data_IF_568774678571
#
_entry.id   IF_568774678571
#
_cell.length_a   1.000
_cell.length_b   1.000
_cell.length_c   1.000
_cell.angle_alpha   90.00
_cell.angle_beta   90.00
_cell.angle_gamma   90.00
#
_symmetry.space_group_name_H-M   'P 1'
#
loop_
_entity.id
_entity.type
_entity.pdbx_description
1 polymer ?
#
# COMPACT_ATOMS: atom_id res chain seq x y z
N UNK A 1 -19.44 13.46 -7.68
CA UNK A 1 -18.48 13.43 -7.13
C UNK A 1 -18.22 12.42 -6.10
N UNK A 2 -19.36 11.82 -5.57
CA UNK A 2 -19.32 10.71 -4.37
C UNK A 2 -18.37 9.59 -5.21
N UNK A 3 -18.93 9.16 -6.38
CA UNK A 3 -18.72 7.99 -6.91
C UNK A 3 -17.18 7.73 -7.58
N UNK A 4 -16.36 9.22 -7.93
CA UNK A 4 -15.37 9.31 -8.04
C UNK A 4 -14.38 8.31 -7.01
N UNK A 5 -15.03 9.36 -5.75
CA UNK A 5 -13.74 9.38 -4.57
C UNK A 5 -14.15 7.93 -3.99
N UNK A 6 -14.90 6.93 -4.45
CA UNK A 6 -15.24 5.62 -3.81
C UNK A 6 -14.67 5.04 -5.02
N UNK A 7 -14.47 5.06 -6.12
CA UNK A 7 -13.71 4.19 -7.19
C UNK A 7 -12.33 4.80 -7.10
N UNK A 8 -11.51 6.03 -6.66
CA UNK A 8 -10.27 6.07 -6.03
C UNK A 8 -9.62 5.10 -4.77
N UNK A 9 -10.74 5.22 -3.73
CA UNK A 9 -10.43 4.54 -2.50
C UNK A 9 -10.69 3.30 -2.75
N UNK A 10 -10.92 2.54 -3.76
CA UNK A 10 -11.70 1.45 -4.33
C UNK A 10 -10.02 0.90 -4.77
N UNK A 11 -9.59 1.47 -5.70
CA UNK A 11 -8.19 1.23 -6.53
C UNK A 11 -6.71 1.55 -5.35
N UNK A 12 -6.93 2.66 -4.19
CA UNK A 12 -6.07 2.69 -3.51
C UNK A 12 -5.53 1.40 -2.22
N UNK A 13 -6.69 1.13 -2.10
CA UNK A 13 -7.30 -0.23 -1.56
C UNK A 13 -6.33 -1.58 -2.37
N UNK A 14 -7.30 -1.05 -3.18
CA UNK A 14 -6.51 -2.98 -4.50
C UNK A 14 -5.13 -2.81 -4.61
N UNK A 15 -4.57 -1.49 -5.17
CA UNK A 15 -3.16 -0.83 -5.29
C UNK A 15 -2.35 -2.08 -3.45
N UNK A 16 -2.79 -1.76 -2.72
CA UNK A 16 -2.33 -1.73 -1.17
C UNK A 16 -2.31 -3.58 -0.87
N UNK A 17 -3.58 -4.07 -1.30
CA UNK A 17 -3.81 -5.93 -1.44
C UNK A 17 -2.74 -6.25 -2.44
N UNK A 18 -2.43 -5.81 -3.33
CA UNK A 18 -1.40 -6.46 -4.16
C UNK A 18 0.02 -6.07 -3.50
N UNK A 19 0.37 -5.11 -2.80
CA UNK A 19 1.82 -5.33 -2.33
C UNK A 19 1.54 -6.57 -1.17
N UNK A 20 0.61 -6.83 -0.39
CA UNK A 20 0.62 -8.02 0.55
C UNK A 20 0.08 -9.42 0.18
N UNK A 21 -0.31 -9.35 -0.72
CA UNK A 21 -0.24 -10.35 -1.67
C UNK A 21 0.58 -11.13 -2.49
N UNK A 22 2.05 -10.31 -2.77
CA UNK A 22 3.01 -10.21 -3.72
C UNK A 22 3.84 -11.61 -3.17
N UNK A 23 3.71 -11.94 -2.23
CA UNK A 23 4.39 -12.41 -1.34
C UNK A 23 3.63 -14.31 -1.52
N UNK A 24 2.28 -14.34 -2.12
CA UNK A 24 0.95 -15.15 -2.24
C UNK A 24 0.15 -15.13 -0.50
N UNK A 25 0.17 -14.72 0.54
CA UNK A 25 -0.04 -14.88 1.76
C UNK A 25 -0.23 -13.71 2.13
N UNK A 26 -1.40 -13.36 2.63
CA UNK A 26 -1.94 -11.74 3.68
C UNK A 26 -1.74 -12.14 4.97
N UNK A 27 -0.64 -11.56 5.97
CA UNK A 27 -0.38 -12.30 7.33
C UNK A 27 -1.14 -11.43 8.19
N UNK A 28 -1.30 -12.27 9.13
CA UNK A 28 -1.98 -11.48 10.04
C UNK A 28 -2.15 -9.35 10.70
N UNK A 29 -0.61 -9.59 10.97
CA UNK A 29 -0.20 -8.23 10.63
C UNK A 29 -0.74 -7.34 9.65
N UNK A 30 -0.76 -8.10 8.10
CA UNK A 30 -0.95 -6.66 7.19
C UNK A 30 -2.29 -6.85 7.32
N UNK A 31 -3.03 -8.25 7.46
CA UNK A 31 -4.34 -7.92 7.91
C UNK A 31 -4.94 -6.78 8.91
N UNK A 32 -4.35 -6.61 9.91
CA UNK A 32 -4.69 -5.23 10.55
C UNK A 32 -4.46 -4.54 10.60
N UNK A 33 -3.04 -4.36 9.43
CA UNK A 33 -2.96 -2.93 8.70
C UNK A 33 -3.65 -2.62 7.78
N UNK A 34 -4.41 -3.67 6.87
CA UNK A 34 -5.08 -3.13 5.76
C UNK A 34 -6.80 -2.89 6.15
N UNK A 35 -7.42 -3.58 7.90
CA UNK A 35 -8.40 -3.22 8.41
C UNK A 35 -7.86 -2.09 8.62
N UNK A 36 -6.96 -1.25 9.05
CA UNK A 36 -7.01 0.02 9.36
C UNK A 36 -6.83 1.41 8.16
N UNK A 37 -5.99 0.82 7.34
CA UNK A 37 -6.63 1.79 6.61
C UNK A 37 -7.28 1.65 5.59
N UNK A 38 -8.37 0.31 5.02
CA UNK A 38 -9.52 0.39 4.76
C UNK A 38 -10.81 1.10 5.42
N UNK A 39 -10.73 1.14 6.44
CA UNK A 39 -11.98 2.12 7.29
C UNK A 39 -11.23 3.31 7.23
N UNK A 40 -10.08 3.67 7.15
CA UNK A 40 -9.42 5.39 7.12
C UNK A 40 -10.26 5.86 5.31
N UNK A 41 -10.86 4.76 4.12
CA UNK A 41 -10.95 4.86 3.57
C UNK A 41 -12.22 4.57 3.45
N UNK A 42 -13.19 4.67 4.17
CA UNK A 42 -13.93 4.82 4.08
C UNK A 42 -14.92 3.01 4.13
N UNK A 43 -14.63 1.94 3.80
CA UNK A 43 -14.65 0.83 4.18
C UNK A 43 -15.48 0.29 5.26
N UNK A 44 -16.31 -0.49 5.12
CA UNK A 44 -16.87 -1.46 6.59
C UNK A 44 -15.84 -2.38 6.74
N UNK A 45 -15.66 -3.42 7.68
CA UNK A 45 -14.62 -4.52 7.64
C UNK A 45 -15.38 -5.72 6.80
N UNK A 46 -16.86 -6.22 6.47
CA UNK A 46 -16.94 -6.73 5.73
C UNK A 46 -16.26 -6.31 3.99
N UNK A 47 -16.62 -4.85 3.75
CA UNK A 47 -16.06 -4.87 2.39
C UNK A 47 -14.76 -5.05 2.53
N UNK A 48 -13.70 -5.32 3.45
CA UNK A 48 -12.52 -5.06 3.41
C UNK A 48 -11.84 -6.25 3.46
N UNK A 49 -12.99 -7.69 4.09
CA UNK A 49 -12.87 -8.99 4.14
C UNK A 49 -12.85 -9.26 2.65
N UNK A 50 -14.25 -8.67 2.51
CA UNK A 50 -14.31 -9.17 0.66
C UNK A 50 -13.31 -9.17 -0.17
N UNK A 51 -12.47 -8.08 -0.20
CA UNK A 51 -11.60 -7.47 -0.96
C UNK A 51 -10.26 -8.23 -0.64
N UNK A 52 -9.94 -8.91 0.20
CA UNK A 52 -8.77 -9.32 1.09
C UNK A 52 -9.11 -11.05 0.10
N UNK A 53 -10.07 -11.94 0.61
CA UNK A 53 -10.71 -12.63 0.01
C UNK A 53 -10.48 -12.92 -1.92
N UNK A 54 -10.72 -11.86 -2.43
CA UNK A 54 -11.13 -11.61 -3.74
C UNK A 54 -9.49 -12.15 -4.33
N UNK A 55 -9.82 -13.12 -5.39
CA UNK A 55 -8.71 -13.64 -6.13
C UNK A 55 -8.46 -12.50 -7.43
N UNK A 56 -9.18 -11.63 -7.48
CA UNK A 56 -9.36 -10.77 -8.88
C UNK A 56 -8.80 -9.04 -7.94
N UNK A 57 -7.72 -8.95 -8.29
CA UNK A 57 -7.65 -6.72 -7.89
C UNK A 57 -7.58 -6.32 -9.04
N UNK A 58 -8.45 -5.63 -9.23
CA UNK A 58 -8.96 -4.42 -10.32
C UNK A 58 -8.35 -3.05 -10.17
N UNK A 59 -7.30 -3.09 -10.88
CA UNK A 59 -6.92 -1.83 -11.18
C UNK A 59 -7.04 -1.20 -12.51
N UNK A 60 -8.02 -0.30 -11.73
CA UNK A 60 -8.70 0.81 -13.20
C UNK A 60 -8.08 1.88 -13.37
N UNK A 61 -7.99 2.44 -14.50
CA UNK A 61 -6.65 3.17 -15.16
C UNK A 61 -6.76 4.19 -14.90
N UNK A 62 -5.42 5.23 -15.08
CA UNK A 62 -5.02 6.19 -14.67
C UNK A 62 -5.77 7.41 -13.50
N UNK A 63 -5.72 6.92 -12.37
CA UNK A 63 -6.08 8.22 -11.39
C UNK A 63 -5.30 9.35 -11.55
N UNK A 64 -6.06 10.57 -11.44
CA UNK A 64 -5.24 11.37 -10.98
C UNK A 64 -5.60 11.74 -9.70
N UNK A 65 -4.44 12.05 -9.04
CA UNK A 65 -4.43 12.30 -8.19
C UNK A 65 -3.55 14.04 -8.03
N UNK A 66 -3.85 15.14 -6.58
CA UNK A 66 -3.34 15.95 -6.05
C UNK A 66 -1.77 15.72 -5.40
N UNK A 67 -1.41 16.62 -5.33
CA UNK A 67 -0.22 15.99 -4.67
C UNK A 67 -0.20 15.61 -2.91
N UNK A 68 -0.78 16.16 -2.19
CA UNK A 68 -1.38 15.84 -0.93
C UNK A 68 -1.60 14.08 -0.66
N UNK A 69 -2.89 14.16 -1.66
CA UNK A 69 -3.41 12.51 -1.79
C UNK A 69 -2.19 11.54 -2.38
N UNK A 70 -1.34 12.41 -3.18
CA UNK A 70 0.29 11.25 -4.11
C UNK A 70 0.94 10.59 -2.75
N UNK A 71 1.00 11.56 -1.93
CA UNK A 71 2.24 11.87 -0.46
C UNK A 71 1.43 10.66 -0.01
N UNK A 72 0.22 10.64 0.69
CA UNK A 72 -0.86 10.62 1.44
C UNK A 72 -0.81 8.27 0.82
N UNK A 73 -0.56 8.25 -0.29
CA UNK A 73 -0.63 6.87 -0.98
C UNK A 73 0.46 6.41 -1.07
N UNK A 74 1.78 6.71 -0.89
CA UNK A 74 3.37 6.03 -0.35
C UNK A 74 3.34 6.11 0.42
N UNK A 75 2.94 7.15 1.56
CA UNK A 75 2.72 6.43 3.11
C UNK A 75 2.25 5.33 3.48
N UNK A 76 0.97 4.89 2.53
CA UNK A 76 0.18 3.68 3.09
C UNK A 76 0.59 2.61 2.71
N UNK A 77 1.78 2.83 0.86
CA UNK A 77 2.11 1.86 0.59
C UNK A 77 3.78 1.46 1.72
N UNK A 78 3.90 2.50 1.71
CA UNK A 78 5.38 2.13 2.18
C UNK A 78 5.02 1.29 3.95
N UNK A 79 3.78 1.69 4.67
CA UNK A 79 3.70 1.29 5.65
C UNK A 79 2.83 -0.36 5.71
N UNK A 80 2.42 -0.36 4.49
CA UNK A 80 2.27 -1.74 4.50
C UNK A 80 3.60 -2.51 4.51
N UNK A 81 4.48 -2.74 3.43
CA UNK A 81 5.61 -3.07 3.05
C UNK A 81 6.41 -3.29 4.60
N UNK A 82 6.71 -2.36 5.55
CA UNK A 82 6.87 -2.63 6.38
C UNK A 82 6.75 -3.02 7.88
N UNK A 83 5.19 -3.51 7.66
CA UNK A 83 4.37 -4.10 8.41
C UNK A 83 4.87 -5.64 9.06
N UNK A 84 5.86 -6.50 8.24
CA UNK A 84 6.22 -7.59 8.50
C UNK A 84 7.48 -7.52 9.01
N UNK A 85 8.28 -6.98 8.97
CA UNK A 85 9.88 -6.24 9.85
C UNK A 85 10.91 -6.19 8.21
N UNK A 86 10.10 -6.49 6.98
CA UNK A 86 11.39 -6.61 5.91
C UNK A 86 10.61 -6.19 4.41
N UNK A 87 11.91 -5.39 3.11
CA UNK A 87 10.57 -5.10 2.35
C UNK A 87 11.42 -6.57 1.69
N UNK A 88 10.58 -7.00 1.02
CA UNK A 88 11.30 -8.36 -0.02
C UNK A 88 11.41 -7.71 -1.25
N UNK A 89 12.66 -8.46 -2.38
CA UNK A 89 12.32 -8.17 -3.84
C UNK A 89 11.15 -8.28 -4.28
N UNK A 90 10.01 -9.06 -4.17
CA UNK A 90 8.90 -8.55 -5.00
C UNK A 90 7.66 -7.66 -4.88
N UNK A 91 8.20 -7.48 -3.32
CA UNK A 91 7.23 -6.05 -2.44
C UNK A 91 7.63 -4.86 -2.96
N UNK A 92 9.20 -4.69 -2.96
CA UNK A 92 9.90 -3.76 -3.72
C UNK A 92 9.49 -3.30 -5.23
N UNK A 93 9.21 -4.69 -5.91
CA UNK A 93 9.21 -4.27 -7.55
C UNK A 93 8.01 -3.90 -7.43
N UNK A 94 6.64 -4.38 -6.43
CA UNK A 94 5.76 -3.55 -6.66
C UNK A 94 5.43 -2.33 -5.94
N UNK A 95 6.07 -1.70 -5.07
CA UNK A 95 5.71 -0.38 -4.67
C UNK A 95 6.57 0.42 -5.34
N UNK A 96 7.42 0.18 -6.34
CA UNK A 96 8.33 0.74 -7.15
C UNK A 96 7.38 1.04 -8.82
N UNK A 97 6.56 0.12 -8.83
CA UNK A 97 5.58 -0.16 -10.09
C UNK A 97 4.32 0.57 -9.94
N UNK A 98 3.59 0.94 -8.48
CA UNK A 98 2.98 1.71 -7.96
C UNK A 98 3.49 3.00 -7.80
N UNK A 99 4.15 2.92 -7.48
CA UNK A 99 4.43 4.55 -7.34
C UNK A 99 5.17 5.67 -8.67
N UNK A 100 6.00 4.89 -9.99
CA UNK A 100 5.67 4.88 -10.66
C UNK A 100 4.59 5.65 -11.52
N UNK A 101 3.69 4.60 -11.24
CA UNK A 101 2.44 4.74 -11.88
C UNK A 101 1.66 5.92 -11.06
N UNK A 102 1.79 6.04 -10.26
CA UNK A 102 1.64 7.73 -10.05
C UNK A 102 2.17 8.70 -10.21
N UNK A 103 3.42 8.53 -11.18
CA UNK A 103 4.21 9.96 -11.89
C UNK A 103 5.37 10.14 -10.56
N UNK A 104 5.92 9.56 -10.08
CA UNK A 104 7.25 9.91 -9.00
C UNK A 104 8.34 9.40 -10.09
N UNK A 105 9.36 9.63 -9.85
CA UNK A 105 10.70 9.15 -10.56
C UNK A 105 11.17 8.07 -10.19
N UNK A 106 12.08 7.39 -10.63
CA UNK A 106 12.67 5.65 -10.05
C UNK A 106 13.34 6.64 -9.23
N UNK A 107 14.43 7.54 -9.48
CA UNK A 107 15.39 8.00 -8.32
C UNK A 107 14.41 8.39 -6.82
N UNK A 108 13.59 9.31 -6.94
CA UNK A 108 13.04 9.25 -5.40
C UNK A 108 12.14 7.89 -5.14
N UNK A 109 11.86 7.28 -5.78
CA UNK A 109 10.87 6.24 -5.24
C UNK A 109 12.54 5.23 -4.59
N UNK A 110 13.43 5.36 -4.72
CA UNK A 110 14.33 4.57 -4.26
C UNK A 110 15.08 5.06 -2.93
N UNK A 111 14.76 6.42 -3.05
CA UNK A 111 14.60 7.14 -1.80
C UNK A 111 13.92 6.67 -0.79
N UNK A 112 12.76 6.97 -1.15
CA UNK A 112 11.47 6.38 -0.17
C UNK A 112 11.91 5.54 0.10
N UNK A 113 12.27 4.26 -0.58
CA UNK A 113 12.24 2.99 -0.35
C UNK A 113 13.60 2.57 0.83
N UNK A 114 14.64 3.26 0.44
CA UNK A 114 15.47 3.27 1.82
C UNK A 114 15.10 3.67 2.72
N UNK A 115 14.28 5.44 2.69
CA UNK A 115 14.01 5.92 4.26
C UNK A 115 13.22 4.78 4.87
N UNK A 116 12.02 3.63 4.24
CA UNK A 116 11.43 2.89 4.62
C UNK A 116 12.28 1.77 5.22
N UNK A 117 13.54 1.56 4.60
CA UNK A 117 14.50 0.60 5.09
C UNK A 117 15.35 0.73 6.66
N UNK A 118 15.93 2.07 6.12
CA UNK A 118 16.29 2.83 7.92
C UNK A 118 15.43 2.72 8.62
N UNK A 119 13.85 3.38 8.46
CA UNK A 119 12.90 3.25 9.52
C UNK A 119 12.70 2.09 10.29
N UNK A 120 12.43 0.48 9.84
CA UNK A 120 12.33 -0.34 9.62
C UNK A 120 13.81 -1.34 10.70
N UNK A 121 14.56 -0.60 10.31
CA UNK A 121 15.96 -0.89 11.08
C UNK A 121 16.10 -0.14 12.37
N UNK A 122 15.70 1.22 12.04
CA UNK A 122 15.43 2.15 13.37
C UNK A 122 14.79 1.34 14.57
N UNK A 123 13.37 0.73 14.00
CA UNK A 123 12.62 -0.15 14.72
C UNK A 123 13.71 -1.26 15.96
N UNK A 124 13.89 -2.08 14.68
CA UNK A 124 14.47 -3.13 15.19
C UNK A 124 15.39 -3.06 16.37
N UNK A 125 16.22 -1.97 15.93
CA UNK A 125 17.50 -1.72 17.28
C UNK A 125 16.91 -0.85 18.42
N UNK A 126 15.42 -0.76 18.49
CA UNK A 126 14.71 -0.23 19.71
C UNK A 126 13.88 -1.18 20.63
N UNK A 127 13.56 -2.29 20.01
CA UNK A 127 13.26 -3.22 20.42
C UNK A 127 14.34 -4.54 21.00
N UNK A 128 15.34 -4.33 20.90
CA UNK A 128 16.36 -4.84 21.39
C UNK A 128 16.73 -4.56 23.08
#
# INVERSE_FOLDING_TARGET
>A
MEQNKIIKNQHIFSSLLTIAKSDGVVHEKEKNVLYKLGASYGFSITEIEKLINSDTVTIPEKLTFSGFEKSRYIMDFIRIAITDGEININEEKTIKKQINNLGVSESETDELISMAQEELQRIHQIVL
#
